data_IF_290496038565
#
_entry.id   IF_290496038565
#
_cell.length_a   1.000
_cell.length_b   1.000
_cell.length_c   1.000
_cell.angle_alpha   90.00
_cell.angle_beta   90.00
_cell.angle_gamma   90.00
#
_symmetry.space_group_name_H-M   'P 1'
#
loop_
_entity.id
_entity.type
_entity.pdbx_description
1 polymer ?
#
# COMPACT_ATOMS: atom_id res chain seq x y z
N UNK A 1 -5.94 -22.07 -4.32
CA UNK A 1 -5.32 -22.97 -3.46
C UNK A 1 -5.06 -22.48 -2.00
N UNK A 2 -5.09 -22.19 -0.86
CA UNK A 2 -4.27 -21.53 0.35
C UNK A 2 -3.57 -22.32 0.83
N UNK A 3 -2.55 -22.06 0.64
CA UNK A 3 -0.89 -22.99 1.31
C UNK A 3 -0.98 -21.87 2.99
N UNK A 4 -0.98 -22.71 3.61
CA UNK A 4 -0.26 -22.62 5.24
C UNK A 4 1.09 -22.28 6.00
N UNK A 5 1.67 -21.69 4.84
CA UNK A 5 3.12 -21.11 5.35
C UNK A 5 2.60 -19.92 5.77
N UNK A 6 3.20 -20.31 7.47
CA UNK A 6 3.15 -18.95 8.35
C UNK A 6 4.69 -18.23 8.40
N UNK A 7 5.95 -19.15 8.41
CA UNK A 7 6.86 -18.52 8.55
C UNK A 7 8.21 -19.29 7.36
N UNK A 8 8.77 -18.92 6.68
CA UNK A 8 9.83 -18.72 6.10
C UNK A 8 10.93 -19.27 6.99
N UNK A 9 11.16 -21.09 6.45
CA UNK A 9 12.60 -21.15 7.59
C UNK A 9 13.84 -20.41 7.40
N UNK A 10 14.54 -19.79 8.28
CA UNK A 10 15.74 -19.59 8.30
C UNK A 10 16.53 -20.26 7.16
N UNK A 11 17.01 -19.20 6.44
CA UNK A 11 18.38 -19.69 5.27
C UNK A 11 17.64 -20.79 3.76
N UNK A 12 16.08 -20.90 3.93
CA UNK A 12 15.56 -21.67 2.75
C UNK A 12 15.90 -20.95 1.60
N UNK A 13 16.07 -19.86 1.57
CA UNK A 13 16.14 -18.90 0.40
C UNK A 13 17.92 -18.85 0.27
N UNK A 14 18.60 -19.07 0.80
CA UNK A 14 19.91 -19.15 0.76
C UNK A 14 20.63 -19.96 -0.61
N UNK A 15 19.96 -21.20 -0.86
CA UNK A 15 20.58 -21.81 -1.27
C UNK A 15 20.21 -21.92 -2.79
N UNK A 16 19.30 -20.45 -2.89
CA UNK A 16 18.60 -20.28 -4.23
C UNK A 16 19.21 -18.76 -4.97
N UNK A 17 20.78 -18.64 -5.34
CA UNK A 17 20.66 -17.11 -5.59
C UNK A 17 20.56 -16.79 -6.79
N UNK A 18 20.29 -17.86 -7.59
CA UNK A 18 19.57 -17.21 -8.83
C UNK A 18 18.17 -16.96 -8.96
N UNK A 19 17.31 -16.96 -7.99
CA UNK A 19 15.92 -16.76 -7.43
C UNK A 19 15.41 -15.14 -8.05
N UNK A 20 14.56 -14.99 -9.26
CA UNK A 20 14.42 -13.97 -9.51
C UNK A 20 12.88 -13.34 -9.38
N UNK A 21 11.90 -14.50 -9.22
CA UNK A 21 11.15 -14.30 -9.09
C UNK A 21 10.40 -15.02 -7.72
N UNK A 22 9.44 -14.63 -6.28
CA UNK A 22 9.23 -15.15 -5.61
C UNK A 22 8.00 -14.74 -5.22
N UNK A 23 7.03 -15.82 -5.06
CA UNK A 23 5.20 -15.54 -4.82
C UNK A 23 5.49 -16.76 -3.81
N UNK A 24 4.35 -15.56 -3.13
CA UNK A 24 4.41 -16.29 -1.06
C UNK A 24 2.93 -15.72 -0.90
N UNK A 25 2.28 -15.60 -2.05
CA UNK A 25 0.98 -14.88 -2.38
C UNK A 25 -0.35 -15.68 -1.21
N UNK A 26 -1.40 -15.42 -0.94
CA UNK A 26 -2.18 -16.39 -0.05
C UNK A 26 -2.27 -17.20 0.42
N UNK A 27 -1.08 -16.74 1.86
CA UNK A 27 -0.55 -17.61 2.97
C UNK A 27 -0.92 -17.15 4.33
N UNK A 28 -0.35 -17.80 5.15
CA UNK A 28 -0.28 -16.94 6.71
C UNK A 28 1.13 -16.11 7.37
N UNK A 29 1.75 -15.70 6.02
CA UNK A 29 3.09 -14.88 6.80
C UNK A 29 2.33 -13.90 7.90
N UNK A 30 3.00 -13.95 9.12
CA UNK A 30 3.24 -12.65 9.96
C UNK A 30 4.43 -11.72 9.81
N UNK A 31 4.71 -10.60 10.64
CA UNK A 31 5.86 -10.40 10.84
C UNK A 31 7.13 -11.00 10.93
N UNK A 32 6.98 -11.81 12.45
CA UNK A 32 7.49 -13.08 13.07
C UNK A 32 8.24 -13.87 11.91
N UNK A 33 7.32 -14.22 10.75
CA UNK A 33 7.04 -15.43 10.04
C UNK A 33 8.31 -15.12 8.92
N UNK A 34 8.69 -14.12 8.66
CA UNK A 34 9.92 -13.69 7.65
C UNK A 34 11.18 -12.95 8.73
N UNK A 35 12.27 -13.90 8.47
CA UNK A 35 13.30 -13.88 9.29
C UNK A 35 14.46 -12.65 9.12
N UNK A 36 14.88 -12.26 9.40
CA UNK A 36 16.20 -11.09 9.15
C UNK A 36 16.86 -11.97 8.30
N UNK A 37 17.23 -11.12 7.07
CA UNK A 37 18.01 -11.18 6.16
C UNK A 37 17.69 -12.69 5.51
N UNK A 38 16.63 -12.93 5.42
CA UNK A 38 16.15 -14.42 4.46
C UNK A 38 16.18 -14.37 3.11
N UNK A 39 16.08 -12.78 2.83
CA UNK A 39 16.66 -12.44 1.28
C UNK A 39 18.00 -12.08 0.99
N UNK A 40 19.07 -11.91 1.83
CA UNK A 40 20.34 -10.99 1.35
C UNK A 40 21.30 -11.93 0.78
N UNK A 41 21.05 -13.22 0.17
CA UNK A 41 21.82 -13.77 -0.73
C UNK A 41 21.31 -13.99 -2.18
N UNK A 42 19.87 -13.78 -2.25
CA UNK A 42 18.78 -13.55 -3.43
C UNK A 42 19.23 -12.39 -4.09
N UNK A 43 20.46 -11.99 -4.48
CA UNK A 43 20.82 -10.84 -5.31
C UNK A 43 20.24 -10.58 -6.50
N UNK A 44 19.40 -11.99 -7.16
CA UNK A 44 18.96 -11.69 -8.41
C UNK A 44 17.02 -11.31 -7.99
N UNK A 45 16.76 -11.33 -7.40
CA UNK A 45 15.03 -11.15 -6.99
C UNK A 45 14.97 -10.23 -7.18
N UNK A 46 13.97 -10.15 -8.43
CA UNK A 46 13.18 -8.79 -8.67
C UNK A 46 12.35 -8.20 -8.30
N UNK A 47 11.46 -9.82 -8.24
CA UNK A 47 9.86 -10.04 -7.59
C UNK A 47 9.40 -10.32 -6.91
N UNK A 48 8.98 -9.90 -5.27
CA UNK A 48 9.07 -10.42 -4.40
C UNK A 48 7.19 -9.87 -4.28
N UNK A 49 6.36 -11.17 -4.39
CA UNK A 49 4.65 -10.98 -3.83
C UNK A 49 4.51 -11.43 -2.91
N UNK A 50 3.87 -11.23 -1.56
CA UNK A 50 3.95 -10.97 -0.27
C UNK A 50 1.98 -10.97 -0.13
N UNK A 51 1.42 -10.58 -1.43
CA UNK A 51 -0.08 -10.34 -1.13
C UNK A 51 -0.62 -11.68 -0.43
N UNK A 52 -1.65 -10.78 0.32
CA UNK A 52 -3.06 -11.71 1.02
C UNK A 52 -1.66 -12.56 1.98
N UNK A 53 -1.58 -12.05 3.08
CA UNK A 53 -0.97 -12.50 4.06
C UNK A 53 -1.20 -11.38 5.08
N UNK A 54 -0.76 -11.93 6.53
CA UNK A 54 -1.20 -11.35 7.94
C UNK A 54 0.15 -10.15 8.27
N UNK A 55 0.84 -9.66 7.79
CA UNK A 55 1.63 -8.72 7.57
C UNK A 55 1.53 -7.18 8.34
N UNK A 56 2.24 -6.98 9.10
CA UNK A 56 1.48 -6.02 9.75
C UNK A 56 2.55 -4.28 10.06
N UNK A 57 3.50 -4.83 9.32
CA UNK A 57 4.65 -4.32 8.53
C UNK A 57 5.75 -4.36 7.06
N UNK A 58 5.81 -3.45 6.71
CA UNK A 58 6.95 -4.01 5.60
C UNK A 58 8.46 -4.48 6.10
N UNK A 59 8.59 -5.55 5.44
CA UNK A 59 9.58 -6.25 6.09
C UNK A 59 10.81 -5.42 5.91
N UNK A 60 11.92 -5.49 6.40
CA UNK A 60 13.12 -4.29 6.66
C UNK A 60 14.14 -4.74 5.88
N UNK A 61 14.60 -6.01 5.54
CA UNK A 61 15.51 -6.30 4.74
C UNK A 61 15.26 -6.73 3.94
N UNK A 62 14.10 -6.41 2.75
CA UNK A 62 14.19 -6.33 1.61
C UNK A 62 15.15 -6.51 0.59
N UNK A 63 15.16 -7.43 -0.38
CA UNK A 63 16.62 -7.28 -1.65
C UNK A 63 16.74 -6.54 -1.89
N UNK A 64 17.58 -5.91 -2.21
CA UNK A 64 18.47 -4.01 -3.02
C UNK A 64 17.84 -4.41 -4.72
N UNK A 65 17.94 -5.13 -5.15
CA UNK A 65 17.59 -4.95 -6.53
C UNK A 65 16.00 -5.52 -6.89
N UNK A 66 15.32 -5.22 -5.89
CA UNK A 66 13.77 -5.51 -6.14
C UNK A 66 13.17 -4.07 -6.58
N UNK A 67 12.45 -4.55 -7.95
CA UNK A 67 11.77 -3.91 -8.84
C UNK A 67 10.39 -3.79 -8.89
N UNK A 68 9.70 -5.15 -8.20
CA UNK A 68 8.31 -5.57 -7.71
C UNK A 68 7.80 -5.88 -6.51
N UNK A 69 6.72 -5.30 -6.08
CA UNK A 69 6.53 -5.19 -4.53
C UNK A 69 5.59 -5.85 -4.47
N UNK A 70 4.66 -6.92 -4.32
CA UNK A 70 3.27 -6.98 -3.54
C UNK A 70 3.12 -6.67 -2.66
N UNK A 71 2.31 -5.90 -2.02
CA UNK A 71 1.81 -6.70 -0.08
C UNK A 71 0.28 -5.86 -0.21
N UNK A 72 -0.18 -5.72 -1.65
CA UNK A 72 -1.73 -6.16 -1.07
C UNK A 72 -2.25 -6.63 -0.16
N UNK A 73 -3.55 -6.56 -0.13
CA UNK A 73 -4.30 -7.25 1.27
C UNK A 73 -3.65 -7.82 2.45
N UNK A 74 -2.75 -7.38 3.27
CA UNK A 74 -2.52 -7.13 4.41
C UNK A 74 -2.40 -6.04 5.43
N UNK A 75 -2.36 -6.20 6.64
CA UNK A 75 -2.49 -5.43 7.43
C UNK A 75 -1.53 -4.37 7.98
N UNK A 76 -1.02 -3.86 6.77
CA UNK A 76 -0.02 -2.98 7.38
C UNK A 76 -0.39 -1.28 7.62
N UNK A 77 -0.02 -0.95 9.29
CA UNK A 77 -0.16 -0.03 9.48
C UNK A 77 0.14 1.67 9.01
N UNK A 78 1.30 1.29 8.44
CA UNK A 78 2.30 2.30 8.46
C UNK A 78 3.29 2.65 7.63
N UNK A 79 3.40 3.61 6.84
CA UNK A 79 4.82 3.63 6.23
C UNK A 79 5.77 4.46 6.90
N UNK A 80 7.32 4.29 7.16
CA UNK A 80 7.63 5.24 7.41
C UNK A 80 8.68 6.06 6.75
N UNK A 81 9.35 7.01 6.62
CA UNK A 81 10.60 7.50 5.98
C UNK A 81 11.69 6.39 5.39
N UNK A 82 12.03 5.80 6.40
CA UNK A 82 13.11 4.70 5.92
C UNK A 82 12.21 3.40 5.70
N UNK A 83 11.56 3.17 5.32
CA UNK A 83 10.47 1.92 4.76
C UNK A 83 11.80 1.35 3.85
N UNK A 84 11.65 2.00 2.20
CA UNK A 84 11.94 1.55 1.14
C UNK A 84 13.58 2.50 0.90
N UNK A 85 14.52 3.06 1.98
CA UNK A 85 15.72 3.36 2.32
C UNK A 85 16.57 2.29 1.15
N UNK A 86 16.84 1.49 1.66
CA UNK A 86 17.26 -0.12 1.15
C UNK A 86 17.27 -0.88 -0.43
N UNK A 87 15.62 -0.44 -1.38
CA UNK A 87 15.45 -0.68 -2.25
C UNK A 87 15.09 0.29 -3.43
N UNK A 88 16.36 1.11 -3.74
CA UNK A 88 16.30 2.13 -4.81
C UNK A 88 15.79 1.98 -6.45
N UNK A 89 15.91 0.67 -6.81
CA UNK A 89 15.18 -0.16 -8.13
C UNK A 89 13.99 -0.10 -7.86
N UNK A 90 12.73 -0.33 -7.04
CA UNK A 90 11.73 -0.58 -6.54
C UNK A 90 10.90 0.76 -8.18
N UNK A 91 10.27 -0.02 -9.00
CA UNK A 91 9.26 0.15 -10.14
C UNK A 91 7.59 0.22 -9.79
N UNK A 92 7.52 -0.83 -8.92
CA UNK A 92 6.11 -0.93 -8.78
C UNK A 92 5.79 -1.74 -7.28
N UNK A 93 4.80 -0.88 -6.70
CA UNK A 93 4.53 -1.11 -5.05
C UNK A 93 3.30 -1.26 -4.70
N UNK A 94 2.70 -2.61 -4.80
CA UNK A 94 1.20 -2.40 -4.74
C UNK A 94 0.92 -2.72 -2.88
N UNK A 95 0.43 -2.00 -1.90
CA UNK A 95 -0.11 -1.99 -0.86
C UNK A 95 -1.74 -1.65 -0.55
N UNK A 96 -2.95 -1.56 -1.72
CA UNK A 96 -3.89 -1.85 -1.80
C UNK A 96 -4.53 -3.00 -0.40
N UNK A 97 -5.46 -2.45 0.00
CA UNK A 97 -6.11 -3.43 0.79
C UNK A 97 -5.05 -3.64 2.08
N UNK A 98 -4.54 -2.34 2.46
CA UNK A 98 -4.47 -2.56 3.89
C UNK A 98 -4.57 -1.73 5.30
N UNK A 99 -4.42 -1.68 6.45
CA UNK A 99 -5.04 -0.56 7.23
C UNK A 99 -3.77 0.59 7.24
N UNK A 100 -3.36 1.02 5.96
CA UNK A 100 -2.46 2.38 6.09
C UNK A 100 -3.35 4.01 6.48
N UNK A 101 -3.36 4.61 7.41
CA UNK A 101 -3.97 5.58 7.76
C UNK A 101 -3.13 7.13 7.01
N UNK A 102 -3.45 7.89 6.01
CA UNK A 102 -2.82 8.83 5.56
C UNK A 102 -2.16 9.64 6.20
N UNK A 103 -1.95 9.47 7.66
CA UNK A 103 -1.24 10.24 8.06
C UNK A 103 0.23 9.29 8.56
N UNK A 104 -0.27 8.01 8.89
CA UNK A 104 1.07 7.10 8.68
C UNK A 104 2.20 6.96 7.81
N UNK A 105 1.37 6.96 7.03
CA UNK A 105 2.16 7.05 4.98
C UNK A 105 3.10 8.28 5.02
N UNK A 106 4.64 7.91 5.20
CA UNK A 106 5.26 9.32 5.19
C UNK A 106 5.85 9.02 3.67
N UNK A 107 5.66 10.74 3.25
CA UNK A 107 5.88 11.04 1.86
C UNK A 107 7.09 10.64 1.07
N UNK A 108 7.95 11.13 2.51
CA UNK A 108 9.28 10.95 2.38
C UNK A 108 10.25 9.38 2.12
N UNK A 109 9.35 8.58 2.23
CA UNK A 109 9.94 7.17 1.60
C UNK A 109 10.08 7.10 1.08
N UNK A 110 9.31 7.64 -0.36
CA UNK A 110 9.29 7.51 -1.87
C UNK A 110 10.28 8.30 -2.44
N UNK A 111 10.71 9.55 -1.91
CA UNK A 111 11.05 10.53 -2.45
C UNK A 111 12.87 10.19 -3.34
N UNK A 112 13.34 9.01 -2.97
CA UNK A 112 14.76 8.94 -3.13
C UNK A 112 13.95 7.20 -4.47
N UNK A 113 12.83 6.92 -4.31
CA UNK A 113 12.66 5.84 -5.04
C UNK A 113 12.50 6.25 -6.95
N UNK A 114 13.76 6.55 -7.81
CA UNK A 114 14.00 7.48 -8.90
C UNK A 114 13.25 6.46 -10.05
N UNK A 115 13.39 5.19 -10.01
CA UNK A 115 12.70 4.01 -10.95
C UNK A 115 11.36 3.77 -10.60
N UNK A 116 10.75 4.71 -9.52
CA UNK A 116 9.31 4.19 -9.18
C UNK A 116 8.32 4.70 -10.16
N UNK A 117 7.20 3.60 -10.95
CA UNK A 117 6.45 3.72 -11.79
C UNK A 117 4.86 3.48 -11.13
N UNK A 118 4.87 3.20 -10.24
CA UNK A 118 3.20 3.18 -9.96
C UNK A 118 3.65 2.72 -8.12
N UNK A 119 2.94 3.59 -7.69
CA UNK A 119 2.24 3.06 -6.44
C UNK A 119 0.83 2.81 -6.04
N UNK A 120 0.46 1.97 -5.66
CA UNK A 120 -1.00 1.70 -5.20
C UNK A 120 -0.88 1.53 -3.77
N UNK A 121 -1.63 2.71 -3.30
CA UNK A 121 -2.11 2.76 -1.63
C UNK A 121 -3.42 2.51 -1.10
N UNK A 122 -3.92 2.36 -2.49
CA UNK A 122 -5.58 2.18 -1.92
C UNK A 122 -6.07 1.57 -0.94
N UNK A 123 -7.00 2.84 -0.05
CA UNK A 123 -7.50 2.22 1.19
C UNK A 123 -8.92 1.82 1.22
N UNK A 124 -9.45 0.82 0.84
CA UNK A 124 -10.69 0.59 1.22
C UNK A 124 -11.17 0.86 2.63
N UNK A 125 -11.97 1.72 3.03
CA UNK A 125 -12.81 2.07 4.61
C UNK A 125 -13.19 0.89 4.72
N UNK A 126 -12.59 -0.10 5.46
CA UNK A 126 -13.57 -0.97 6.03
C UNK A 126 -14.98 -0.38 6.41
N UNK A 127 -15.69 -0.98 5.80
CA UNK A 127 -17.34 -0.19 6.06
C UNK A 127 -17.32 -0.35 7.05
N UNK A 128 -16.91 0.62 8.41
CA UNK A 128 -17.54 0.73 9.30
C UNK A 128 -19.29 0.48 9.53
N UNK A 129 -19.70 -0.43 9.49
CA UNK A 129 -21.23 0.33 9.90
C UNK A 129 -21.73 0.77 10.88
N UNK A 130 -21.34 1.79 10.47
CA UNK A 130 -22.52 3.25 10.87
C UNK A 130 -23.73 2.22 11.32
N UNK A 131 -23.76 1.87 12.86
CA UNK A 131 -25.38 1.42 13.42
C UNK A 131 -26.03 3.20 13.32
N UNK A 132 -26.87 2.82 12.08
CA UNK A 132 -28.05 3.90 12.22
C UNK A 132 -28.47 3.47 13.45
N UNK A 133 -28.93 5.12 13.99
CA UNK A 133 -30.04 4.51 15.47
C UNK A 133 -31.22 3.96 14.92
N UNK A 134 -31.65 2.75 15.08
CA UNK A 134 -33.19 2.50 14.56
C UNK A 134 -34.19 3.54 15.32
N UNK A 135 -33.95 4.55 15.22
CA UNK A 135 -35.24 5.46 16.21
C UNK A 135 -36.60 6.04 15.14
N UNK A 136 -37.19 5.65 15.08
CA UNK A 136 -38.59 5.54 14.60
C UNK A 136 -38.88 7.13 14.12
N UNK A 137 -38.74 7.20 12.56
CA UNK A 137 -39.54 8.94 11.97
C UNK A 137 -40.21 8.59 10.88
N UNK A 138 -41.55 9.12 11.25
CA UNK A 138 -42.34 9.14 10.55
C UNK A 138 -42.35 9.55 9.47
N UNK A 139 -43.13 8.45 8.12
CA UNK A 139 -43.02 9.04 6.53
C UNK A 139 -43.54 10.26 5.86
N UNK A 140 -44.14 11.23 7.21
CA UNK A 140 -45.18 12.58 6.90
C UNK A 140 -44.50 13.93 6.97
N UNK A 141 -42.97 14.27 6.48
CA UNK A 141 -42.20 15.09 6.65
C UNK A 141 -41.18 15.20 5.33
N UNK A 142 -41.20 14.81 4.24
CA UNK A 142 -40.17 14.47 2.77
C UNK A 142 -40.56 16.37 2.77
N UNK A 143 -41.16 17.34 2.83
CA UNK A 143 -41.35 18.56 2.14
C UNK A 143 -40.48 19.53 3.00
N UNK A 144 -39.11 19.53 3.77
CA UNK A 144 -38.08 20.28 3.92
C UNK A 144 -36.97 20.31 4.06
N UNK A 145 -36.17 20.42 3.50
CA UNK A 145 -34.66 20.05 3.67
C UNK A 145 -34.12 19.97 2.33
N UNK A 146 -34.20 21.02 1.51
CA UNK A 146 -33.30 21.43 0.32
C UNK A 146 -32.24 21.70 1.24
N UNK A 147 -31.30 20.69 1.44
CA UNK A 147 -29.60 20.79 1.64
C UNK A 147 -29.00 19.08 1.95
N UNK A 148 -28.65 18.49 0.87
CA UNK A 148 -27.51 17.97 -0.17
C UNK A 148 -26.98 17.15 1.55
N UNK A 149 -27.53 15.84 1.39
CA UNK A 149 -26.47 14.39 1.28
C UNK A 149 -25.13 14.73 0.86
N UNK A 150 -23.72 14.87 1.91
CA UNK A 150 -22.92 14.92 0.77
C UNK A 150 -22.46 13.63 -0.05
N UNK A 151 -22.86 13.57 -1.14
CA UNK A 151 -22.58 12.77 -1.97
C UNK A 151 -20.81 12.48 -2.08
N UNK A 152 -20.23 11.20 -1.83
CA UNK A 152 -18.97 10.99 -1.73
C UNK A 152 -18.05 11.72 -2.24
N UNK A 153 -18.28 12.87 -3.16
CA UNK A 153 -17.66 13.78 -3.82
C UNK A 153 -17.49 15.10 -2.90
N UNK A 154 -18.12 15.23 -2.06
CA UNK A 154 -17.96 16.28 -1.07
C UNK A 154 -17.23 16.22 -0.15
N UNK A 155 -16.11 15.08 0.49
CA UNK A 155 -15.69 14.68 1.67
C UNK A 155 -13.69 14.93 1.10
N UNK A 156 -13.64 14.83 -0.48
CA UNK A 156 -12.57 14.54 -1.07
C UNK A 156 -12.62 16.09 -1.21
N UNK A 157 -13.31 17.02 -1.42
CA UNK A 157 -12.82 18.62 -1.51
C UNK A 157 -12.20 19.45 0.02
N UNK A 158 -13.19 18.56 0.73
CA UNK A 158 -12.82 19.04 1.90
C UNK A 158 -11.57 18.85 2.76
N UNK A 159 -10.99 17.60 2.32
CA UNK A 159 -9.93 17.51 2.61
C UNK A 159 -8.43 18.38 1.57
N UNK A 160 -8.56 18.64 -0.04
CA UNK A 160 -8.13 19.55 -0.36
C UNK A 160 -8.51 21.44 -0.04
N UNK A 161 -9.24 21.43 1.09
CA UNK A 161 -9.07 22.67 1.33
C UNK A 161 -8.16 22.77 2.73
N UNK A 162 -8.22 21.75 3.35
CA UNK A 162 -7.41 22.16 4.75
C UNK A 162 -5.63 21.44 4.46
N UNK A 163 -5.10 20.34 3.10
CA UNK A 163 -4.21 19.95 2.70
C UNK A 163 -3.82 20.32 1.15
N UNK A 164 -3.52 21.67 0.52
CA UNK A 164 -3.60 21.54 -0.54
C UNK A 164 -2.14 20.68 -1.60
N UNK A 165 -1.43 20.79 -0.61
CA UNK A 165 -0.49 19.36 -1.45
C UNK A 165 -0.63 17.94 -1.54
N UNK A 166 -1.88 17.12 -1.06
CA UNK A 166 -2.56 16.25 -1.10
C UNK A 166 -3.19 16.05 -2.57
N UNK A 167 -3.59 17.50 -3.30
CA UNK A 167 -4.88 17.48 -4.40
C UNK A 167 -4.02 17.85 -5.45
N UNK A 168 -4.64 17.98 -6.54
CA UNK A 168 -4.08 18.34 -8.06
C UNK A 168 -5.45 18.12 -8.94
N UNK A 169 -5.90 19.48 -9.22
CA UNK A 169 -7.23 19.73 -9.57
C UNK A 169 -8.49 19.11 -8.97
N UNK A 170 -8.41 18.57 -7.20
CA UNK A 170 -9.35 18.42 -6.73
C UNK A 170 -10.14 16.74 -6.91
N UNK A 171 -9.11 15.92 -7.31
CA UNK A 171 -8.92 14.57 -7.31
C UNK A 171 -7.93 14.20 -6.36
N UNK A 172 -8.01 12.97 -5.27
CA UNK A 172 -7.20 12.56 -4.37
C UNK A 172 -6.00 11.82 -5.09
N UNK A 173 -5.03 12.49 -5.90
CA UNK A 173 -3.60 12.48 -6.53
C UNK A 173 -3.19 10.90 -5.62
N UNK A 174 -3.32 9.63 -6.51
CA UNK A 174 -2.19 8.91 -6.42
C UNK A 174 -1.05 9.07 -7.46
N UNK A 175 0.20 9.54 -6.43
CA UNK A 175 1.51 9.71 -6.97
C UNK A 175 2.48 9.01 -8.60
N UNK A 176 2.39 9.28 -8.98
CA UNK A 176 3.45 8.89 -10.00
C UNK A 176 3.63 9.73 -10.62
N UNK A 177 5.08 10.29 -11.15
CA UNK A 177 6.02 10.77 -12.04
C UNK A 177 7.41 11.15 -11.46
N UNK A 178 8.61 10.73 -12.32
CA UNK A 178 9.30 11.73 -13.14
C UNK A 178 8.83 11.14 -15.11
N UNK A 179 7.74 11.80 -15.57
CA UNK A 179 8.42 11.13 -17.39
C UNK A 179 9.39 11.99 -17.55
N UNK A 180 10.15 11.57 -18.30
CA UNK A 180 11.08 11.68 -18.90
C UNK A 180 10.66 12.56 -20.15
N UNK A 181 11.01 14.19 -20.20
CA UNK A 181 11.04 14.92 -21.10
C UNK A 181 11.90 14.45 -22.63
N UNK A 182 11.43 14.28 -23.45
CA UNK A 182 12.02 14.05 -24.64
C UNK A 182 12.33 15.04 -25.60
N UNK A 183 13.30 16.00 -25.41
CA UNK A 183 13.60 16.64 -26.36
C UNK A 183 13.83 15.86 -27.70
N UNK A 184 12.76 17.01 -28.45
CA UNK A 184 12.94 16.62 -29.99
C UNK A 184 13.42 18.22 -30.55
N UNK A 185 14.66 17.66 -31.11
CA UNK A 185 15.65 18.83 -31.64
C UNK A 185 15.15 18.56 -33.15
#
# INVERSE_FOLDING_TARGET
MTNHIYRIPPHALARMPLLTHLYLSNNRLTDDGIPDRVFTRNARLKTLDLGENNLTSVPVNLPVNIEHLNLASNRIKAIAKETFLHTPYLKVVHLQDNDLLPETVSRAAFLHLRYLQRIDITWRPRTTQYNLPQGSASERHKRDLSHTWPTKTGWVREKCKSKPSACLNGELVVWPNRKRRRKVS
#
